data_IF_092071126795
#
_entry.id   IF_092071126795
#
_cell.length_a   1.000
_cell.length_b   1.000
_cell.length_c   1.000
_cell.angle_alpha   90.00
_cell.angle_beta   90.00
_cell.angle_gamma   90.00
#
_symmetry.space_group_name_H-M   'P 1'
#
loop_
_entity.id
_entity.type
_entity.pdbx_description
1 polymer ?
#
# COMPACT_ATOMS: atom_id res chain seq x y z
N UNK A 1 38.58 12.79 -9.31
CA UNK A 1 37.54 14.19 -8.65
C UNK A 1 36.09 13.67 -8.78
N UNK A 2 35.81 13.25 -7.72
CA UNK A 2 34.07 12.78 -7.71
C UNK A 2 34.00 14.38 -8.22
N UNK A 3 33.38 14.37 -8.32
CA UNK A 3 31.85 15.55 -8.87
C UNK A 3 30.99 14.84 -7.42
N UNK A 4 30.79 15.94 -6.58
CA UNK A 4 29.98 15.97 -5.57
C UNK A 4 28.80 15.66 -6.18
N UNK A 5 27.65 14.87 -6.44
CA UNK A 5 26.70 14.99 -6.94
C UNK A 5 25.96 15.36 -5.57
N UNK A 6 25.31 16.88 -5.84
CA UNK A 6 24.05 16.73 -4.69
C UNK A 6 23.11 16.12 -5.17
N UNK A 7 22.75 15.83 -3.90
CA UNK A 7 21.46 14.70 -4.29
C UNK A 7 20.41 15.39 -4.71
N UNK A 8 19.91 14.89 -5.37
CA UNK A 8 17.86 15.38 -5.42
C UNK A 8 17.46 15.72 -4.33
N UNK A 9 17.01 16.88 -4.17
CA UNK A 9 16.19 17.66 -3.39
C UNK A 9 14.75 17.45 -3.71
N UNK A 10 13.24 17.50 -2.41
CA UNK A 10 12.29 17.60 -3.09
C UNK A 10 11.88 19.36 -3.10
N UNK A 11 10.95 19.41 -4.16
CA UNK A 11 10.67 20.99 -3.70
C UNK A 11 9.92 22.23 -3.05
N UNK A 12 9.23 21.47 -2.11
CA UNK A 12 8.36 21.37 -0.87
C UNK A 12 8.22 20.28 0.14
N UNK A 13 8.11 21.47 1.39
CA UNK A 13 7.61 20.36 2.67
C UNK A 13 6.27 19.61 2.43
N UNK A 14 5.41 19.96 1.82
CA UNK A 14 4.29 19.52 1.68
C UNK A 14 4.76 18.06 0.15
N UNK A 15 5.13 18.35 -0.41
CA UNK A 15 6.06 17.34 -1.28
C UNK A 15 6.51 16.23 -0.77
N UNK A 16 7.27 16.64 0.15
CA UNK A 16 7.70 15.23 0.99
C UNK A 16 6.73 14.65 1.85
N UNK A 17 6.04 15.57 2.75
CA UNK A 17 4.72 15.02 3.72
C UNK A 17 3.97 14.07 2.75
N UNK A 18 3.64 14.36 1.18
CA UNK A 18 2.31 13.86 0.63
C UNK A 18 3.30 12.70 -0.14
N UNK A 19 4.67 12.81 -0.69
CA UNK A 19 5.34 11.22 -1.07
C UNK A 19 5.42 10.44 -0.45
N UNK A 20 6.28 10.80 1.43
CA UNK A 20 6.55 9.80 2.33
C UNK A 20 4.77 8.90 2.43
N UNK A 21 4.30 10.36 3.09
CA UNK A 21 2.50 9.51 2.93
C UNK A 21 2.09 9.10 2.22
N UNK A 22 2.05 9.14 0.59
CA UNK A 22 1.70 8.18 0.04
C UNK A 22 2.39 7.08 -0.43
N UNK A 23 3.81 6.61 0.53
CA UNK A 23 4.41 5.58 0.46
C UNK A 23 3.65 4.75 1.49
N UNK A 24 3.25 5.21 2.39
CA UNK A 24 2.33 4.87 3.72
C UNK A 24 0.43 4.56 3.28
N UNK A 25 0.22 5.43 2.70
CA UNK A 25 -1.18 5.23 2.35
C UNK A 25 -1.29 4.55 1.20
N UNK A 26 -1.73 3.00 0.98
CA UNK A 26 -1.54 2.30 0.14
C UNK A 26 -2.78 1.63 0.22
N UNK A 27 -2.72 0.21 -0.32
CA UNK A 27 -3.52 -1.31 -0.40
C UNK A 27 -3.90 -1.20 1.24
N UNK A 28 -2.66 -1.29 1.78
CA UNK A 28 -3.02 -1.43 3.67
C UNK A 28 -4.41 -0.56 4.39
N UNK A 29 -4.06 0.57 3.51
CA UNK A 29 -5.11 1.43 4.55
C UNK A 29 -6.60 1.19 4.06
N UNK A 30 -6.66 0.67 2.91
CA UNK A 30 -8.06 0.95 2.33
C UNK A 30 -8.48 -0.07 1.55
N UNK A 31 -7.55 -1.50 1.80
CA UNK A 31 -7.88 -2.80 1.21
C UNK A 31 -7.75 -3.78 2.46
N UNK A 32 -6.61 -3.88 2.88
CA UNK A 32 -6.04 -4.95 4.36
C UNK A 32 -6.94 -4.17 5.68
N UNK A 33 -6.39 -3.05 5.97
CA UNK A 33 -7.48 -2.73 6.74
C UNK A 33 -8.35 -2.72 7.50
N UNK A 34 -9.77 -2.16 6.45
CA UNK A 34 -10.94 -2.29 7.13
C UNK A 34 -11.35 -4.34 6.72
N UNK A 35 -10.76 -4.84 6.05
CA UNK A 35 -11.57 -6.22 5.99
C UNK A 35 -10.82 -6.96 7.84
N UNK A 36 -9.42 -6.67 8.14
CA UNK A 36 -8.98 -7.29 8.99
C UNK A 36 -10.25 -6.83 10.56
N UNK A 37 -10.43 -5.21 10.35
CA UNK A 37 -10.69 -4.85 11.10
C UNK A 37 -12.32 -5.39 11.40
N UNK A 38 -13.13 -5.56 10.07
CA UNK A 38 -14.05 -6.41 9.83
C UNK A 38 -14.25 -7.81 10.35
N UNK A 39 -13.21 -8.43 10.43
CA UNK A 39 -12.45 -9.44 11.03
C UNK A 39 -12.50 -9.67 12.40
N UNK A 40 -11.82 -8.99 12.76
CA UNK A 40 -11.29 -8.60 14.44
C UNK A 40 -12.32 -8.00 15.27
N UNK A 41 -13.89 -7.33 15.03
CA UNK A 41 -14.26 -6.86 15.57
C UNK A 41 -14.69 -5.33 15.91
N UNK A 42 -14.27 -4.60 14.48
CA UNK A 42 -14.17 -3.50 14.21
C UNK A 42 -13.08 -2.12 15.28
N UNK A 43 -14.23 -1.38 15.90
CA UNK A 43 -13.28 -0.93 17.02
C UNK A 43 -12.27 -1.17 17.46
N UNK A 44 -12.67 -1.89 18.30
CA UNK A 44 -11.33 -2.74 19.66
C UNK A 44 -10.13 -2.91 19.00
N UNK A 45 -10.04 -3.39 17.15
CA UNK A 45 -9.29 -3.69 16.25
C UNK A 45 -8.82 -2.37 16.55
N UNK A 46 -9.20 -1.29 15.95
CA UNK A 46 -8.61 -0.20 15.68
C UNK A 46 -7.82 0.33 16.66
N UNK A 47 -8.84 0.31 17.97
CA UNK A 47 -7.91 1.08 19.15
C UNK A 47 -6.47 0.53 19.50
N UNK A 48 -6.77 -1.25 19.07
CA UNK A 48 -5.65 -1.47 19.55
C UNK A 48 -4.10 -0.91 18.19
N UNK A 49 -4.55 -1.12 17.11
CA UNK A 49 -4.15 -0.56 15.92
C UNK A 49 -3.11 0.73 15.91
N UNK A 50 -4.05 1.45 16.22
CA UNK A 50 -3.79 2.85 17.00
C UNK A 50 -2.59 2.69 18.27
N UNK A 51 -2.78 2.13 18.94
CA UNK A 51 -1.97 1.45 20.15
C UNK A 51 -0.05 1.38 19.59
N UNK A 52 -0.39 0.44 18.62
CA UNK A 52 0.77 -0.09 17.91
C UNK A 52 1.51 1.00 17.29
N UNK A 53 0.48 1.73 16.49
CA UNK A 53 1.03 2.88 15.44
C UNK A 53 1.72 4.02 16.58
N UNK A 54 1.52 4.02 17.45
CA UNK A 54 1.87 5.22 18.80
C UNK A 54 3.29 4.76 19.04
N UNK A 55 3.15 3.78 19.82
CA UNK A 55 3.88 2.81 20.71
C UNK A 55 5.39 2.32 19.82
N UNK A 56 5.02 1.63 18.54
CA UNK A 56 6.57 1.02 18.19
C UNK A 56 6.35 1.72 16.64
N UNK A 57 5.26 1.79 15.67
CA UNK A 57 5.55 2.60 14.17
C UNK A 57 6.45 3.56 14.16
N UNK A 58 5.42 4.80 15.34
CA UNK A 58 6.45 6.45 15.00
C UNK A 58 7.77 6.16 15.50
N UNK A 59 8.35 5.56 16.44
CA UNK A 59 10.00 5.16 16.88
C UNK A 59 10.61 4.71 15.65
N UNK A 60 10.03 3.54 15.22
CA UNK A 60 10.49 2.86 14.11
C UNK A 60 11.17 3.84 12.62
N UNK A 61 9.69 4.86 12.45
CA UNK A 61 9.62 5.97 11.55
C UNK A 61 10.63 6.83 11.92
N UNK A 62 10.59 7.18 13.08
CA UNK A 62 12.04 7.98 13.37
C UNK A 62 12.95 8.11 13.27
N UNK A 63 13.39 6.12 13.47
CA UNK A 63 14.91 5.39 13.28
C UNK A 63 15.38 5.41 12.13
N UNK A 64 14.43 4.92 10.95
CA UNK A 64 14.54 4.96 9.69
C UNK A 64 14.67 6.10 8.98
N UNK A 65 14.16 6.73 9.12
CA UNK A 65 14.18 8.99 8.62
C UNK A 65 15.87 9.22 9.48
N UNK A 66 15.94 8.93 10.31
CA UNK A 66 17.73 9.27 10.95
C UNK A 66 18.41 8.61 10.13
N UNK A 67 18.22 7.47 10.10
CA UNK A 67 19.30 6.65 9.04
C UNK A 67 19.82 7.44 7.76
N UNK A 68 18.10 7.82 7.31
CA UNK A 68 18.43 8.17 6.02
C UNK A 68 19.19 9.56 5.82
N UNK A 69 18.29 10.44 6.51
CA UNK A 69 19.00 12.13 7.01
C UNK A 69 20.13 12.22 7.31
N UNK A 70 21.05 11.10 8.02
CA UNK A 70 22.35 11.04 8.80
C UNK A 70 23.25 10.61 7.42
N UNK A 71 23.14 9.88 6.45
CA UNK A 71 23.55 9.30 5.53
C UNK A 71 23.13 10.04 4.19
N UNK A 72 22.71 10.72 4.24
CA UNK A 72 21.60 11.14 2.38
C UNK A 72 22.13 10.75 1.59
N UNK A 73 21.56 9.27 1.77
CA UNK A 73 21.55 8.40 0.57
C UNK A 73 20.33 6.63 1.21
N UNK A 74 20.36 5.82 0.57
CA UNK A 74 19.28 4.72 0.40
C UNK A 74 19.72 3.72 1.52
N UNK A 75 18.90 3.13 2.12
CA UNK A 75 19.10 2.12 3.18
C UNK A 75 20.58 1.72 2.90
N UNK A 76 21.07 1.00 1.33
CA UNK A 76 22.28 0.01 1.42
C UNK A 76 23.16 0.89 1.55
N UNK A 77 23.49 2.04 1.16
CA UNK A 77 24.61 2.92 0.71
C UNK A 77 24.71 3.52 2.19
N UNK A 78 23.39 3.65 3.28
CA UNK A 78 23.60 4.41 4.57
C UNK A 78 24.08 3.65 5.50
N UNK A 79 23.58 2.34 5.35
CA UNK A 79 24.38 1.00 6.44
C UNK A 79 25.52 1.02 6.52
N UNK A 80 26.06 1.15 4.61
CA UNK A 80 27.66 0.71 5.00
C UNK A 80 28.07 2.11 5.10
N UNK A 81 27.83 3.23 5.33
CA UNK A 81 28.32 4.69 5.70
C UNK A 81 28.67 4.77 7.12
N UNK A 82 27.66 4.49 7.81
CA UNK A 82 27.11 4.58 9.22
C UNK A 82 27.64 3.53 10.47
N UNK A 83 27.63 1.80 9.39
CA UNK A 83 27.87 1.39 10.74
C UNK A 83 29.51 1.56 10.86
N UNK A 84 29.82 0.82 12.61
CA UNK A 84 31.13 1.07 12.66
C UNK A 84 32.32 -0.32 12.23
N UNK A 85 33.41 0.24 12.16
CA UNK A 85 34.60 -0.71 11.98
C UNK A 85 34.44 -2.09 12.44
N UNK A 86 34.41 -2.84 11.40
CA UNK A 86 34.13 -4.43 11.89
C UNK A 86 32.85 -5.56 12.18
N UNK A 87 31.72 -3.86 12.15
CA UNK A 87 30.58 -4.59 11.93
C UNK A 87 29.82 -4.83 10.36
N UNK A 88 28.58 -5.56 10.44
CA UNK A 88 28.38 -5.86 8.89
C UNK A 88 26.59 -5.60 8.94
N UNK A 89 26.38 -4.26 9.04
CA UNK A 89 25.32 -4.20 8.96
C UNK A 89 24.84 -3.88 7.19
N UNK A 90 25.86 -3.12 6.87
CA UNK A 90 25.52 -3.43 5.49
C UNK A 90 25.04 -4.53 4.61
N UNK A 91 25.08 -5.65 4.97
CA UNK A 91 24.59 -6.66 4.92
C UNK A 91 22.99 -6.67 4.92
N UNK A 92 22.58 -6.32 5.32
CA UNK A 92 20.57 -5.74 5.37
C UNK A 92 20.17 -5.16 4.30
N UNK A 93 21.12 -4.32 3.57
CA UNK A 93 21.07 -3.33 2.67
C UNK A 93 20.30 -4.18 1.11
N UNK A 94 21.45 -5.25 1.00
CA UNK A 94 20.65 -5.96 0.04
C UNK A 94 19.18 -6.86 0.02
N UNK A 95 19.01 -7.11 1.74
CA UNK A 95 17.77 -7.97 1.98
C UNK A 95 16.62 -6.78 1.78
N UNK A 96 17.15 -5.68 2.38
CA UNK A 96 15.23 -4.63 2.53
C UNK A 96 15.25 -4.43 0.80
N UNK A 97 16.31 -4.64 -0.19
CA UNK A 97 15.95 -4.47 -1.83
C UNK A 97 15.27 -5.63 -2.00
N UNK A 98 15.90 -6.68 -2.00
CA UNK A 98 14.97 -8.39 -1.86
C UNK A 98 13.39 -8.09 -1.40
N UNK A 99 13.31 -7.48 -0.25
CA UNK A 99 11.91 -6.66 0.35
C UNK A 99 10.96 -5.90 -0.51
N UNK A 100 11.41 -4.87 -1.09
CA UNK A 100 11.04 -4.32 -1.34
C UNK A 100 10.69 -4.97 -3.40
N UNK A 101 11.49 -5.38 -3.70
CA UNK A 101 11.05 -6.21 -4.90
C UNK A 101 10.20 -7.35 -4.54
N UNK A 102 9.77 -8.10 -3.48
CA UNK A 102 8.74 -9.16 -3.25
C UNK A 102 7.43 -8.38 -3.14
N UNK A 103 7.69 -7.12 -1.75
CA UNK A 103 6.41 -6.31 -2.37
C UNK A 103 5.65 -5.80 -3.73
N UNK A 104 7.05 -5.53 -4.32
CA UNK A 104 6.56 -5.03 -5.85
C UNK A 104 5.82 -6.04 -6.74
N UNK A 105 5.67 -7.52 -5.98
CA UNK A 105 5.36 -8.46 -7.14
C UNK A 105 3.92 -8.55 -7.06
N UNK A 106 3.34 -8.72 -5.84
CA UNK A 106 1.97 -9.05 -5.51
C UNK A 106 0.97 -7.64 -5.65
N UNK A 107 1.62 -6.24 -4.94
CA UNK A 107 1.74 -5.01 -4.90
C UNK A 107 1.12 -4.18 -6.60
N UNK A 108 1.92 -4.45 -7.89
CA UNK A 108 1.77 -3.98 -9.18
C UNK A 108 0.52 -5.05 -9.64
N UNK A 109 0.02 -6.25 -9.61
CA UNK A 109 -0.80 -7.41 -9.42
C UNK A 109 -2.01 -6.93 -9.00
N UNK A 110 -2.30 -6.72 -8.06
CA UNK A 110 -3.16 -6.07 -7.21
C UNK A 110 -3.42 -4.94 -7.78
N UNK A 111 -2.74 -3.11 -8.30
CA UNK A 111 -2.76 -2.32 -8.63
C UNK A 111 -3.77 -2.40 -10.05
N UNK A 112 -2.84 -3.66 -10.85
CA UNK A 112 -3.77 -3.65 -12.38
C UNK A 112 -4.95 -3.99 -11.92
N UNK A 113 -5.51 -4.70 -10.87
CA UNK A 113 -6.96 -5.15 -10.81
C UNK A 113 -8.16 -4.14 -10.49
N UNK A 114 -6.92 -3.32 -9.79
CA UNK A 114 -7.80 -1.76 -9.41
C UNK A 114 -8.31 -0.88 -10.98
N UNK A 115 -6.92 -0.70 -11.50
CA UNK A 115 -6.91 -0.12 -12.87
C UNK A 115 -8.15 -0.96 -13.48
N UNK A 116 -7.88 -2.28 -13.71
CA UNK A 116 -9.45 -3.04 -14.65
C UNK A 116 -10.40 -2.75 -14.49
N UNK A 117 -10.62 -2.71 -13.05
CA UNK A 117 -12.10 -2.36 -12.38
C UNK A 117 -12.53 -0.70 -12.49
N UNK A 118 -11.35 0.53 -12.30
CA UNK A 118 -11.67 1.37 -12.80
C UNK A 118 -12.10 1.86 -14.25
N UNK A 119 -11.70 0.93 -15.12
CA UNK A 119 -11.91 1.11 -17.05
C UNK A 119 -13.35 0.40 -17.13
N UNK A 120 -13.42 -0.51 -16.17
CA UNK A 120 -14.79 -1.37 -16.49
C UNK A 120 -15.84 -0.37 -15.84
N UNK A 121 -16.26 -0.40 -14.52
CA UNK A 121 -16.56 0.95 -13.94
C UNK A 121 -17.13 2.16 -15.28
N UNK A 122 -16.00 2.63 -15.83
CA UNK A 122 -16.70 3.95 -16.30
C UNK A 122 -17.03 3.27 -17.99
N UNK A 123 -16.90 1.94 -18.42
CA UNK A 123 -17.77 1.52 -19.08
C UNK A 123 -18.99 1.01 -18.87
N UNK A 124 -19.43 0.39 -17.35
CA UNK A 124 -20.52 0.33 -17.49
C UNK A 124 -20.48 -1.25 -17.40
N UNK A 125 -19.50 -2.07 -17.76
CA UNK A 125 -19.16 -3.45 -17.57
C UNK A 125 -19.89 -4.21 -16.82
N UNK A 126 -19.99 -3.50 -15.42
CA UNK A 126 -20.57 -3.87 -14.30
C UNK A 126 -22.44 -3.75 -13.66
N UNK A 127 -22.10 -2.30 -14.35
CA UNK A 127 -23.88 -2.12 -13.83
C UNK A 127 -24.80 -3.31 -14.60
N UNK A 128 -25.92 -3.38 -13.66
CA UNK A 128 -27.00 -4.37 -13.23
C UNK A 128 -26.54 -5.92 -13.65
N UNK A 129 -25.56 -6.29 -13.23
CA UNK A 129 -25.17 -7.47 -12.76
C UNK A 129 -25.36 -8.18 -11.94
N UNK A 130 -26.11 -9.24 -11.38
CA UNK A 130 -25.87 -9.42 -10.35
C UNK A 130 -24.95 -9.89 -9.47
N UNK A 131 -25.23 -10.41 -7.94
CA UNK A 131 -23.97 -11.12 -6.96
C UNK A 131 -23.12 -12.29 -8.00
N UNK A 132 -23.13 -13.07 -8.47
CA UNK A 132 -22.83 -13.92 -9.18
C UNK A 132 -21.87 -13.57 -9.47
N UNK A 133 -22.83 -12.57 -11.17
CA UNK A 133 -21.90 -12.03 -12.42
C UNK A 133 -21.37 -11.30 -12.17
N UNK A 134 -21.04 -10.74 -10.89
CA UNK A 134 -20.17 -9.82 -10.35
C UNK A 134 -18.61 -10.52 -10.03
N UNK A 135 -19.33 -11.89 -8.92
CA UNK A 135 -17.94 -12.81 -8.81
C UNK A 135 -17.40 -13.41 -9.99
N UNK A 136 -18.14 -13.67 -10.87
CA UNK A 136 -17.57 -14.33 -12.29
C UNK A 136 -16.88 -13.26 -13.08
N UNK A 137 -17.29 -12.09 -13.04
CA UNK A 137 -16.73 -11.00 -13.63
C UNK A 137 -15.17 -10.72 -12.67
N UNK A 138 -15.17 -10.57 -11.49
CA UNK A 138 -13.30 -10.95 -11.05
C UNK A 138 -12.90 -11.99 -11.17
N UNK A 139 -13.57 -13.28 -11.17
CA UNK A 139 -13.22 -15.12 -11.53
C UNK A 139 -12.45 -15.06 -13.16
N UNK A 140 -13.28 -14.16 -13.99
CA UNK A 140 -12.85 -14.23 -15.21
C UNK A 140 -11.47 -12.93 -15.75
N UNK A 141 -11.28 -12.10 -14.97
CA UNK A 141 -10.61 -10.97 -14.99
C UNK A 141 -9.17 -11.87 -14.52
N UNK A 142 -8.97 -12.79 -13.37
CA UNK A 142 -7.79 -13.36 -12.88
C UNK A 142 -7.50 -14.88 -13.38
N UNK A 143 -9.04 -15.05 -13.91
CA UNK A 143 -8.16 -16.37 -14.95
C UNK A 143 -7.41 -16.42 -16.07
N UNK A 144 -7.81 -15.32 -16.93
CA UNK A 144 -7.27 -15.01 -17.99
C UNK A 144 -6.02 -14.43 -17.83
N UNK A 145 -4.78 -15.02 -18.23
CA UNK A 145 -3.45 -14.91 -18.29
C UNK A 145 -3.06 -13.55 -18.89
N UNK A 146 -3.81 -13.04 -19.73
CA UNK A 146 -3.38 -12.15 -20.83
C UNK A 146 -4.30 -10.53 -19.98
N UNK A 147 -5.26 -10.58 -19.50
CA UNK A 147 -6.08 -9.79 -18.88
C UNK A 147 -4.71 -9.26 -18.17
N UNK A 148 -4.68 -10.29 -16.62
CA UNK A 148 -4.26 -10.03 -15.64
C UNK A 148 -2.00 -9.43 -15.78
N UNK A 149 -2.06 -9.77 -17.05
CA UNK A 149 -0.67 -9.63 -17.11
C UNK A 149 -0.63 -7.96 -17.95
N UNK A 150 -1.46 -8.26 -18.94
CA UNK A 150 -2.14 -6.43 -19.40
C UNK A 150 -1.43 -5.22 -18.41
N UNK A 151 -2.93 -5.87 -17.25
CA UNK A 151 -3.68 -4.49 -16.39
C UNK A 151 -2.27 -4.62 -15.43
N UNK A 152 -1.64 -5.26 -15.03
CA UNK A 152 -0.26 -5.46 -14.30
C UNK A 152 1.00 -4.55 -14.80
N UNK A 153 0.50 -5.02 -16.47
CA UNK A 153 1.77 -4.42 -17.32
C UNK A 153 1.47 -2.66 -16.94
N UNK A 154 0.00 -2.19 -17.46
CA UNK A 154 -0.32 -0.84 -17.62
C UNK A 154 0.57 0.20 -16.03
N UNK A 155 0.27 -1.28 -14.85
CA UNK A 155 0.31 -0.33 -13.87
C UNK A 155 2.19 0.02 -13.68
N UNK A 156 2.72 -1.24 -13.88
CA UNK A 156 4.12 -1.06 -13.76
C UNK A 156 4.92 -0.09 -14.79
N UNK A 157 4.59 -0.11 -16.29
CA UNK A 157 4.64 0.98 -17.07
C UNK A 157 4.66 2.77 -16.12
N UNK A 158 3.19 2.86 -16.05
CA UNK A 158 2.79 4.05 -15.47
C UNK A 158 3.62 4.38 -14.49
N UNK A 159 3.77 3.68 -13.60
CA UNK A 159 4.54 3.97 -12.26
C UNK A 159 6.43 4.07 -12.68
N UNK A 160 6.81 3.30 -13.63
CA UNK A 160 8.30 3.46 -13.93
C UNK A 160 8.49 4.67 -14.98
N UNK A 161 7.71 5.38 -15.43
CA UNK A 161 7.55 6.42 -16.59
C UNK A 161 7.74 7.62 -15.77
N UNK A 162 6.75 7.79 -14.64
CA UNK A 162 6.66 8.75 -13.30
C UNK A 162 8.15 8.42 -12.48
N UNK A 163 8.54 7.30 -12.47
CA UNK A 163 10.18 7.56 -11.76
C UNK A 163 11.02 7.69 -12.99
N UNK A 164 11.20 7.46 -13.92
CA UNK A 164 12.06 8.11 -15.27
C UNK A 164 11.77 9.52 -15.63
N UNK A 165 10.46 10.59 -15.02
CA UNK A 165 10.63 11.63 -15.36
C UNK A 165 11.43 12.46 -14.14
N UNK A 166 12.63 11.89 -13.22
CA UNK A 166 13.08 12.45 -12.10
C UNK A 166 11.99 12.76 -10.99
N UNK A 167 12.83 12.64 -9.94
CA UNK A 167 12.14 13.02 -8.56
C UNK A 167 11.24 13.99 -8.53
N UNK A 168 11.74 15.22 -8.98
CA UNK A 168 11.01 16.62 -8.39
C UNK A 168 9.95 16.90 -9.47
N UNK A 169 9.95 16.26 -10.90
CA UNK A 169 9.07 16.35 -12.38
C UNK A 169 8.15 15.56 -12.71
N UNK A 170 8.50 14.41 -11.92
CA UNK A 170 7.61 12.77 -11.81
C UNK A 170 7.38 12.70 -10.62
N UNK A 171 7.82 12.07 -9.51
CA UNK A 171 7.74 11.64 -8.53
C UNK A 171 6.89 12.35 -7.88
N UNK A 172 7.22 13.57 -7.18
CA UNK A 172 6.88 14.38 -6.42
C UNK A 172 5.74 14.87 -6.75
N UNK A 173 5.22 15.68 -8.25
CA UNK A 173 4.69 16.05 -8.78
C UNK A 173 3.26 15.16 -8.66
N UNK A 174 3.60 14.48 -9.51
CA UNK A 174 2.54 13.19 -9.46
C UNK A 174 2.05 12.43 -8.62
N UNK A 175 2.45 12.18 -7.56
CA UNK A 175 2.22 11.70 -6.14
C UNK A 175 1.40 12.73 -5.40
N UNK A 176 1.85 13.72 -5.39
CA UNK A 176 1.27 15.30 -5.02
C UNK A 176 0.07 15.55 -5.24
N UNK A 177 -0.13 15.33 -6.70
CA UNK A 177 -1.78 15.36 -7.97
C UNK A 177 -2.42 14.31 -7.26
N UNK A 178 -1.92 12.65 -6.89
CA UNK A 178 -2.89 11.80 -6.73
C UNK A 178 -3.05 11.57 -4.75
N UNK A 179 -2.43 12.02 -4.02
CA UNK A 179 -2.77 12.36 -2.83
C UNK A 179 -4.03 13.16 -2.41
N UNK A 180 -3.74 14.52 -3.23
CA UNK A 180 -4.73 15.37 -3.19
C UNK A 180 -6.44 15.05 -3.74
N UNK A 181 -6.09 13.96 -4.87
CA UNK A 181 -7.35 13.55 -5.41
C UNK A 181 -8.01 12.11 -4.57
N UNK A 182 -7.12 11.90 -4.14
CA UNK A 182 -7.39 10.49 -3.43
C UNK A 182 -8.34 11.04 -2.15
N UNK A 183 -7.73 12.27 -1.20
CA UNK A 183 -8.24 12.78 -0.11
C UNK A 183 -9.91 13.75 -0.65
N UNK A 184 -9.70 14.10 -1.89
CA UNK A 184 -10.78 14.22 -2.49
C UNK A 184 -11.68 13.28 -2.42
N UNK A 185 -11.94 12.77 -3.39
CA UNK A 185 -12.29 11.23 -3.33
C UNK A 185 -12.91 10.81 -2.17
N UNK A 186 -11.82 10.89 -0.74
CA UNK A 186 -11.99 10.05 -0.12
C UNK A 186 -13.43 10.72 1.06
N UNK A 187 -13.42 11.74 0.85
CA UNK A 187 -14.32 12.68 1.53
C UNK A 187 -15.44 12.35 1.11
N UNK A 188 -16.05 12.64 -0.41
CA UNK A 188 -16.99 12.45 -1.22
C UNK A 188 -17.60 11.28 -0.90
N UNK A 189 -16.52 10.06 -1.14
CA UNK A 189 -17.21 8.41 -0.75
C UNK A 189 -17.21 8.47 0.84
N UNK A 190 -16.91 8.90 1.75
CA UNK A 190 -17.26 9.24 3.19
C UNK A 190 -18.32 9.76 3.50
N UNK A 191 -18.91 10.94 2.56
CA UNK A 191 -20.09 11.24 2.76
C UNK A 191 -20.86 10.71 1.94
N UNK A 192 -21.00 10.14 0.97
CA UNK A 192 -21.92 9.32 0.65
C UNK A 192 -22.09 8.12 1.53
N UNK A 193 -21.14 7.66 2.02
CA UNK A 193 -21.39 6.14 2.50
C UNK A 193 -22.10 6.38 4.04
N UNK A 194 -21.73 7.12 5.04
CA UNK A 194 -22.35 8.07 6.00
C UNK A 194 -24.29 8.72 6.03
N UNK A 195 -24.44 8.47 4.23
CA UNK A 195 -25.63 9.38 4.34
C UNK A 195 -26.65 8.10 3.92
N UNK A 196 -25.99 6.64 4.13
CA UNK A 196 -26.76 5.88 3.26
C UNK A 196 -27.59 5.43 4.51
N UNK A 197 -29.05 5.45 3.57
CA UNK A 197 -29.84 5.15 4.68
C UNK A 197 -29.42 3.01 5.09
N UNK A 198 -29.78 2.97 6.68
CA UNK A 198 -29.05 1.41 7.16
C UNK A 198 -27.84 1.35 7.26
N UNK A 199 -26.85 2.52 7.07
CA UNK A 199 -25.48 2.35 6.83
C UNK A 199 -24.77 2.64 8.59
N UNK A 200 -26.02 3.20 9.72
CA UNK A 200 -25.86 3.51 10.91
C UNK A 200 -25.43 2.31 11.89
N UNK A 201 -25.86 1.13 11.57
CA UNK A 201 -25.30 -0.14 12.47
C UNK A 201 -24.12 -0.47 12.23
N UNK A 202 -23.05 0.35 10.88
CA UNK A 202 -21.81 -0.12 10.10
C UNK A 202 -20.90 1.20 10.82
N UNK A 203 -21.11 2.04 11.19
CA UNK A 203 -20.99 3.32 11.76
C UNK A 203 -20.82 2.66 13.53
N UNK A 204 -21.78 2.39 13.60
CA UNK A 204 -22.08 1.48 15.39
C UNK A 204 -20.73 0.69 15.60
N UNK A 205 -20.72 -0.39 14.90
CA UNK A 205 -19.42 -1.33 14.73
C UNK A 205 -18.06 -1.19 14.36
N UNK A 206 -18.08 -0.24 13.84
CA UNK A 206 -16.39 0.08 13.45
C UNK A 206 -15.74 1.47 14.09
N UNK A 207 -16.69 2.64 14.98
CA UNK A 207 -16.64 3.42 15.89
C UNK A 207 -16.84 3.07 17.34
N UNK A 208 -17.97 2.10 17.29
CA UNK A 208 -18.26 1.55 18.89
C UNK A 208 -17.68 0.07 19.46
N UNK A 209 -16.66 0.29 20.33
CA UNK A 209 -15.92 -0.92 21.39
C UNK A 209 -17.07 -1.58 21.49
N UNK A 210 -16.92 -2.92 21.32
CA UNK A 210 -17.89 -3.91 21.90
C UNK A 210 -16.93 -5.06 21.99
N UNK A 211 -16.42 -5.91 23.14
CA UNK A 211 -15.77 -7.06 23.33
C UNK A 211 -16.54 -7.84 23.12
N UNK A 212 -17.82 -8.38 23.00
CA UNK A 212 -18.61 -9.25 22.27
C UNK A 212 -18.55 -9.47 20.77
N UNK A 213 -18.09 -8.19 20.07
CA UNK A 213 -17.47 -8.57 18.54
C UNK A 213 -16.29 -9.13 18.26
N UNK A 214 -15.45 -9.44 19.43
CA UNK A 214 -13.94 -9.51 19.28
C UNK A 214 -13.82 -10.69 18.59
N UNK A 215 -13.69 -11.37 17.71
CA UNK A 215 -14.09 -12.88 16.60
C UNK A 215 -12.13 -13.51 17.20
N UNK A 216 -11.86 -14.34 17.43
CA UNK A 216 -10.86 -15.09 17.62
C UNK A 216 -9.95 -14.65 18.92
N UNK A 217 -10.23 -13.93 19.62
CA UNK A 217 -9.91 -14.24 20.72
C UNK A 217 -9.02 -12.41 20.64
N UNK A 218 -8.91 -12.03 21.69
CA UNK A 218 -7.69 -10.78 22.21
C UNK A 218 -6.60 -10.73 21.43
N UNK A 219 -6.00 -11.93 21.53
CA UNK A 219 -4.94 -12.58 21.35
C UNK A 219 -4.72 -11.97 20.39
N UNK A 220 -5.37 -12.83 18.80
CA UNK A 220 -5.65 -12.90 17.85
C UNK A 220 -5.62 -11.17 17.20
N UNK A 221 -6.99 -10.58 17.93
CA UNK A 221 -6.64 -9.30 17.37
C UNK A 221 -5.46 -8.27 17.63
N UNK A 222 -4.64 -8.27 18.49
CA UNK A 222 -3.13 -7.82 18.90
C UNK A 222 -2.60 -8.49 17.87
N UNK A 223 -2.34 -9.62 17.60
CA UNK A 223 -1.03 -9.75 16.63
C UNK A 223 -1.65 -9.59 15.30
N UNK A 224 -2.77 -9.26 14.67
CA UNK A 224 -3.24 -8.91 13.32
C UNK A 224 -2.82 -7.35 13.58
N UNK A 225 -3.24 -6.57 14.88
CA UNK A 225 -3.04 -5.07 14.56
C UNK A 225 -1.62 -4.93 14.68
N UNK A 226 -0.70 -5.58 15.44
CA UNK A 226 0.81 -5.71 15.31
C UNK A 226 1.21 -5.85 13.86
N UNK A 227 0.61 -6.63 13.35
CA UNK A 227 1.54 -7.05 11.69
C UNK A 227 0.24 -5.74 11.20
N UNK A 228 -0.60 -5.03 11.08
CA UNK A 228 -1.41 -4.51 10.33
C UNK A 228 -0.46 -2.83 10.50
N UNK A 229 -0.05 -2.22 11.64
CA UNK A 229 0.51 -1.53 12.14
C UNK A 229 2.32 -1.49 11.67
N UNK A 230 3.05 -2.48 11.04
CA UNK A 230 4.08 -2.60 10.60
C UNK A 230 3.85 -2.32 9.16
N UNK A 231 2.74 -2.94 8.77
CA UNK A 231 2.77 -3.22 7.08
C UNK A 231 2.00 -1.44 6.29
N UNK A 232 1.25 -0.87 6.98
CA UNK A 232 0.72 0.31 6.75
C UNK A 232 1.51 1.18 6.29
N UNK A 233 2.54 1.25 7.04
CA UNK A 233 4.11 2.44 7.29
C UNK A 233 4.80 2.07 6.54
N UNK A 234 4.85 0.71 5.70
CA UNK A 234 5.92 0.19 5.01
C UNK A 234 7.43 0.34 5.79
N UNK A 235 6.79 0.05 7.20
CA UNK A 235 8.62 -0.17 7.61
C UNK A 235 9.19 -1.70 7.29
N UNK A 236 10.75 -1.50 7.33
CA UNK A 236 11.82 -2.22 7.52
C UNK A 236 12.52 -2.56 6.17
N UNK A 237 11.93 -2.10 5.20
CA UNK A 237 12.23 -2.11 3.93
C UNK A 237 13.33 -0.82 3.07
N UNK A 238 13.22 -0.29 3.96
CA UNK A 238 13.80 0.96 3.73
C UNK A 238 13.11 2.19 2.69
N UNK A 239 12.21 1.88 2.17
CA UNK A 239 11.50 2.88 2.03
C UNK A 239 11.32 4.64 2.22
N UNK A 240 11.45 3.90 3.90
CA UNK A 240 11.45 4.89 4.70
C UNK A 240 12.46 6.06 5.00
N UNK A 241 13.49 5.21 4.89
CA UNK A 241 14.81 5.94 4.99
C UNK A 241 15.44 6.41 3.84
N UNK A 242 14.98 6.07 2.73
CA UNK A 242 15.21 7.03 1.28
C UNK A 242 14.40 8.68 1.18
N UNK A 243 12.96 8.57 1.87
CA UNK A 243 12.35 9.72 2.44
C UNK A 243 13.27 10.54 3.47
N UNK A 244 14.11 9.84 4.14
CA UNK A 244 14.57 10.70 5.73
C UNK A 244 15.59 11.02 4.92
N UNK A 245 15.98 10.17 3.58
CA UNK A 245 17.32 11.10 3.28
C UNK A 245 17.06 12.37 2.50
N UNK A 246 15.52 13.29 2.20
CA UNK A 246 15.32 14.02 1.53
C UNK A 246 14.84 15.60 2.88
N UNK A 247 14.94 15.02 3.96
CA UNK A 247 14.80 15.63 5.33
C UNK A 247 16.17 16.43 5.23
N UNK A 248 15.51 18.09 5.65
CA UNK A 248 16.10 18.96 5.87
C UNK A 248 16.57 18.52 7.34
N UNK A 249 17.91 19.07 7.61
CA UNK A 249 18.51 19.00 9.10
C UNK A 249 17.59 20.01 9.70
N UNK A 250 16.95 21.05 9.55
CA UNK A 250 16.07 21.83 10.42
C UNK A 250 15.01 21.62 11.11
N UNK A 251 14.85 20.24 10.32
CA UNK A 251 13.01 19.84 10.69
C UNK A 251 13.33 18.69 11.71
N UNK A 252 12.44 18.46 12.65
CA UNK A 252 11.73 17.65 13.15
C UNK A 252 11.51 16.45 12.91
N UNK A 253 12.50 15.49 13.29
CA UNK A 253 12.14 13.92 12.68
C UNK A 253 10.69 13.16 12.98
N UNK A 254 10.85 13.44 14.76
CA UNK A 254 9.60 13.17 15.08
C UNK A 254 8.15 13.56 14.63
N UNK A 255 8.50 14.87 14.72
CA UNK A 255 7.49 16.08 13.92
C UNK A 255 6.65 15.50 12.48
N UNK A 256 7.89 15.49 11.73
CA UNK A 256 7.07 14.79 10.25
C UNK A 256 6.95 13.30 10.16
N UNK A 257 7.26 12.49 11.10
CA UNK A 257 6.34 11.18 11.28
C UNK A 257 5.59 10.85 11.82
N UNK A 258 5.01 12.16 13.07
CA UNK A 258 3.63 11.99 13.39
C UNK A 258 2.61 12.49 12.32
N UNK A 259 3.53 13.72 11.71
CA UNK A 259 2.25 14.05 10.35
C UNK A 259 1.84 12.96 9.62
N UNK A 260 3.14 11.92 8.67
CA UNK A 260 2.99 11.25 8.27
C UNK A 260 1.53 9.85 8.71
N UNK A 261 2.61 9.64 10.35
CA UNK A 261 1.42 8.45 10.92
C UNK A 261 -0.21 8.89 11.38
N UNK A 262 -0.60 10.38 11.27
CA UNK A 262 -1.65 11.18 11.56
C UNK A 262 -1.98 11.46 10.27
N UNK A 263 -1.51 11.34 8.62
CA UNK A 263 -2.20 11.00 7.43
C UNK A 263 -2.54 9.95 7.18
N UNK A 264 -1.85 8.74 7.19
CA UNK A 264 -1.92 7.11 7.38
C UNK A 264 -3.22 7.04 8.47
N UNK A 265 -3.38 7.50 9.03
CA UNK A 265 -4.66 6.77 10.28
C UNK A 265 -5.63 7.54 9.83
N UNK A 266 -5.51 8.80 9.35
CA UNK A 266 -7.12 9.88 8.78
C UNK A 266 -7.64 8.77 7.50
N UNK A 267 -6.71 8.62 6.60
CA UNK A 267 -7.00 7.62 5.68
C UNK A 267 -7.26 6.24 5.82
N UNK A 268 -7.05 5.52 7.23
CA UNK A 268 -7.63 3.95 7.33
C UNK A 268 -8.67 4.20 8.18
N UNK A 269 -8.89 5.22 9.07
CA UNK A 269 -10.08 5.43 9.40
C UNK A 269 -11.54 5.60 8.79
N UNK A 270 -11.06 6.53 7.63
CA UNK A 270 -11.93 7.12 6.66
C UNK A 270 -12.10 6.18 5.22
N UNK A 271 -11.67 4.98 5.38
CA UNK A 271 -11.99 3.85 4.30
C UNK A 271 -12.71 3.03 5.57
N UNK A 272 -12.71 2.77 6.56
CA UNK A 272 -13.30 2.34 7.34
C UNK A 272 -15.09 2.89 7.18
N UNK A 273 -14.71 4.07 7.46
CA UNK A 273 -15.99 4.79 7.11
C UNK A 273 -16.69 4.98 5.79
N UNK A 274 -16.00 4.50 5.01
CA UNK A 274 -16.72 3.82 3.36
C UNK A 274 -17.06 2.84 3.40
N UNK A 275 -16.47 1.70 3.71
CA UNK A 275 -16.76 0.25 3.50
C UNK A 275 -17.99 0.27 4.41
N UNK A 276 -17.56 0.36 6.06
CA UNK A 276 -18.57 -0.43 6.82
C UNK A 276 -19.83 -0.15 6.54
N UNK A 277 -20.16 1.18 6.90
CA UNK A 277 -21.88 1.96 6.31
C UNK A 277 -22.15 1.12 5.35
N UNK A 278 -21.53 1.06 3.90
CA UNK A 278 -22.41 0.39 2.80
C UNK A 278 -22.63 -0.99 3.11
N UNK A 279 -21.69 -2.01 3.61
CA UNK A 279 -21.80 -3.10 3.81
C UNK A 279 -22.82 -3.05 4.59
N UNK A 280 -23.05 -2.40 5.59
CA UNK A 280 -24.13 -2.86 6.55
C UNK A 280 -26.02 -2.54 6.12
N UNK A 281 -25.29 -1.06 5.01
CA UNK A 281 -26.70 -1.10 4.14
C UNK A 281 -27.33 -1.82 3.60
N UNK A 282 -26.47 -2.85 2.91
CA UNK A 282 -26.75 -3.50 1.72
C UNK A 282 -27.00 -4.89 2.40
N UNK A 283 -26.21 -5.68 3.55
CA UNK A 283 -26.35 -6.94 4.05
C UNK A 283 -25.83 -7.94 3.40
N UNK A 284 -24.24 -6.99 3.67
CA UNK A 284 -23.01 -7.77 2.88
C UNK A 284 -22.14 -8.08 4.07
N UNK A 285 -21.18 -9.09 3.92
CA UNK A 285 -20.19 -9.14 4.92
C UNK A 285 -18.79 -7.75 4.44
N UNK A 286 -18.69 -7.60 5.68
CA UNK A 286 -17.45 -6.98 5.56
C UNK A 286 -15.91 -7.77 6.02
N UNK A 287 -15.85 -8.85 6.14
CA UNK A 287 -15.01 -9.64 6.57
C UNK A 287 -14.56 -10.65 5.39
N UNK A 288 -15.07 -10.55 4.04
CA UNK A 288 -14.95 -11.60 3.54
C UNK A 288 -13.71 -11.18 2.90
N UNK A 289 -12.18 -10.56 3.08
CA UNK A 289 -11.19 -10.92 2.49
C UNK A 289 -10.92 -9.94 1.19
N UNK A 290 -10.55 -10.82 0.48
CA UNK A 290 -9.83 -9.90 -0.93
C UNK A 290 -11.41 -9.56 -1.52
N UNK A 291 -12.29 -10.45 -1.83
CA UNK A 291 -13.28 -10.11 -1.93
C UNK A 291 -14.22 -9.15 -1.47
N UNK A 292 -13.72 -8.88 -1.05
CA UNK A 292 -14.92 -7.52 -0.23
C UNK A 292 -14.27 -6.46 -1.20
N UNK A 293 -13.01 -5.89 -1.81
CA UNK A 293 -13.24 -4.66 -2.82
C UNK A 293 -13.56 -5.32 -4.00
N UNK A 294 -13.65 -6.70 -4.47
CA UNK A 294 -13.79 -7.25 -5.95
C UNK A 294 -14.97 -7.57 -5.88
N UNK A 295 -15.78 -8.18 -5.22
CA UNK A 295 -17.00 -8.88 -5.25
C UNK A 295 -17.80 -7.93 -4.75
N UNK A 296 -17.74 -7.69 -3.43
CA UNK A 296 -18.30 -7.18 -1.90
C UNK A 296 -19.02 -5.64 -3.09
N UNK A 297 -18.04 -4.50 -2.78
CA UNK A 297 -18.24 -3.12 -3.31
C UNK A 297 -18.96 -3.14 -4.41
N UNK A 298 -18.54 -3.84 -5.77
CA UNK A 298 -19.06 -3.59 -7.05
C UNK A 298 -20.85 -4.21 -6.82
N UNK A 299 -20.86 -4.89 -6.05
CA UNK A 299 -22.49 -5.37 -5.73
C UNK A 299 -22.98 -4.28 -4.89
N UNK A 300 -22.60 -3.46 -3.70
CA UNK A 300 -23.26 -2.30 -3.03
C UNK A 300 -23.21 -1.46 -4.14
N UNK A 301 -22.34 -1.19 -4.92
CA UNK A 301 -22.46 -0.03 -5.96
C UNK A 301 -23.57 -0.10 -7.17
N UNK A 302 -23.85 -1.78 -7.54
CA UNK A 302 -25.25 -1.86 -8.16
C UNK A 302 -26.64 -1.58 -7.52
N UNK A 303 -26.57 -1.66 -6.27
CA UNK A 303 -27.44 -1.64 -5.57
C UNK A 303 -28.29 0.02 -5.06
N UNK A 304 -27.44 0.89 -5.15
CA UNK A 304 -27.09 2.33 -5.53
C UNK A 304 -27.59 3.03 -6.61
N UNK A 305 -28.32 3.82 -6.29
CA UNK A 305 -28.58 5.26 -7.28
C UNK A 305 -27.36 5.87 -7.81
N UNK A 306 -27.40 5.77 -9.05
CA UNK A 306 -25.75 6.23 -9.41
C UNK A 306 -24.49 5.30 -9.03
N UNK A 307 -24.72 4.13 -9.35
CA UNK A 307 -23.80 2.98 -8.54
C UNK A 307 -22.57 3.43 -9.14
N UNK A 308 -22.87 3.24 -10.52
CA UNK A 308 -21.49 3.27 -11.89
C UNK A 308 -20.41 4.42 -11.42
N UNK A 309 -21.24 5.44 -10.81
CA UNK A 309 -20.24 6.77 -10.70
C UNK A 309 -19.53 6.37 -9.18
N UNK A 310 -20.37 5.90 -8.29
CA UNK A 310 -19.84 5.96 -7.07
C UNK A 310 -18.99 4.78 -7.21
N UNK A 311 -18.96 3.72 -8.25
CA UNK A 311 -17.98 2.68 -8.00
C UNK A 311 -16.69 2.63 -9.07
N UNK A 312 -17.07 3.44 -10.14
CA UNK A 312 -15.69 4.51 -10.53
C UNK A 312 -15.12 4.88 -10.12
N UNK A 313 -15.46 6.33 -9.17
CA UNK A 313 -14.76 7.07 -8.24
C UNK A 313 -13.98 6.43 -7.17
N UNK A 314 -14.79 5.23 -6.47
CA UNK A 314 -13.72 4.33 -5.57
C UNK A 314 -12.55 3.77 -6.25
N UNK A 315 -12.78 2.88 -7.48
CA UNK A 315 -11.56 2.17 -8.10
C UNK A 315 -10.62 3.46 -8.41
N UNK A 316 -11.10 4.68 -8.62
CA UNK A 316 -10.36 5.71 -8.85
C UNK A 316 -9.50 5.83 -8.11
N UNK A 317 -10.02 6.13 -6.51
CA UNK A 317 -9.47 6.51 -5.02
C UNK A 317 -8.65 5.39 -4.55
N UNK A 318 -9.08 3.83 -5.07
CA UNK A 318 -8.17 2.38 -4.80
C UNK A 318 -6.68 2.86 -5.51
N UNK A 319 -7.14 3.05 -7.04
CA UNK A 319 -6.01 3.14 -7.78
C UNK A 319 -4.80 4.49 -7.63
N UNK A 320 -5.18 5.21 -7.02
CA UNK A 320 -4.22 6.53 -7.06
C UNK A 320 -3.74 5.69 -5.35
N UNK A 321 -4.58 5.06 -4.25
CA UNK A 321 -3.58 4.45 -3.21
C UNK A 321 -2.51 3.38 -3.56
N UNK A 322 -2.95 2.87 -4.26
CA UNK A 322 -1.53 1.61 -4.98
C UNK A 322 -1.00 2.54 -5.68
N UNK A 323 -0.96 3.21 -6.43
CA UNK A 323 -0.11 3.50 -7.44
C UNK A 323 0.88 4.46 -6.77
N UNK A 324 0.67 5.43 -6.08
CA UNK A 324 1.15 6.30 -4.90
C UNK A 324 2.36 5.29 -4.30
N UNK A 325 1.80 4.00 -3.46
CA UNK A 325 2.86 3.55 -2.63
C UNK A 325 3.76 2.81 -3.87
N UNK A 326 3.39 2.70 -5.18
CA UNK A 326 4.16 1.87 -5.86
C UNK A 326 5.37 2.81 -6.59
N UNK A 327 4.94 4.54 -6.39
CA UNK A 327 5.96 5.08 -7.04
C UNK A 327 7.20 4.96 -5.96
N UNK A 328 6.42 5.26 -4.96
CA UNK A 328 7.37 5.52 -4.08
C UNK A 328 8.27 4.09 -3.53
N UNK A 329 8.25 2.72 -3.30
CA UNK A 329 8.53 1.69 -3.54
C UNK A 329 9.45 1.81 -4.49
N UNK A 330 9.39 1.99 -5.99
CA UNK A 330 10.26 2.05 -6.84
C UNK A 330 11.13 3.08 -7.24
N UNK A 331 10.80 4.35 -6.26
CA UNK A 331 11.91 5.16 -6.03
C UNK A 331 12.85 5.05 -5.08
N UNK A 332 12.74 3.93 -4.17
CA UNK A 332 13.67 3.33 -3.35
C UNK A 332 14.23 2.52 -3.89
N UNK A 333 13.99 1.38 -4.65
CA UNK A 333 14.51 0.51 -5.75
C UNK A 333 15.65 1.01 -6.92
N UNK A 334 15.17 2.26 -7.50
CA UNK A 334 15.93 3.32 -8.17
C UNK A 334 17.24 3.78 -7.69
N UNK A 335 16.76 4.73 -6.40
CA UNK A 335 17.41 5.34 -5.50
C UNK A 335 18.96 4.27 -5.09
N UNK A 336 18.49 2.75 -4.87
CA UNK A 336 19.68 1.63 -4.64
C UNK A 336 20.67 1.85 -5.61
N UNK A 337 19.81 1.87 -7.18
CA UNK A 337 20.70 1.49 -8.27
C UNK A 337 21.74 2.65 -8.29
N UNK A 338 21.18 3.74 -8.47
CA UNK A 338 22.26 5.02 -8.38
C UNK A 338 22.89 5.01 -6.96
N UNK A 339 22.66 4.72 -6.10
CA UNK A 339 23.35 5.10 -4.73
C UNK A 339 24.67 4.26 -4.61
N UNK A 340 24.32 2.69 -4.46
CA UNK A 340 24.75 1.69 -4.59
C UNK A 340 25.83 1.06 -6.10
N UNK A 341 24.97 1.03 -7.15
CA UNK A 341 25.66 0.28 -8.17
C UNK A 341 25.95 1.34 -8.81
N UNK A 342 26.42 2.59 -8.48
CA UNK A 342 26.77 4.07 -9.35
C UNK A 342 26.20 3.87 -10.53
N UNK A 343 24.57 3.07 -10.91
CA UNK A 343 24.19 3.52 -12.08
C UNK A 343 23.37 4.92 -12.44
N UNK A 344 23.56 5.41 -13.75
CA UNK A 344 22.38 6.49 -14.18
C UNK A 344 21.04 6.07 -13.75
N UNK A 345 20.16 7.01 -13.33
CA UNK A 345 19.09 7.37 -13.20
C UNK A 345 17.88 6.76 -14.60
N UNK A 346 18.88 6.59 -15.82
CA UNK A 346 17.90 6.33 -16.44
C UNK A 346 17.86 4.52 -17.04
N UNK A 347 19.33 4.18 -16.71
CA UNK A 347 19.93 2.88 -16.31
C UNK A 347 18.71 2.00 -15.23
N UNK A 348 18.75 2.83 -14.07
CA UNK A 348 18.31 2.32 -12.93
C UNK A 348 17.02 2.27 -13.60
N UNK A 349 16.43 2.87 -14.13
CA UNK A 349 14.46 3.29 -14.17
C UNK A 349 14.19 1.74 -14.98
N UNK A 350 15.33 1.82 -16.25
CA UNK A 350 15.23 0.82 -17.55
C UNK A 350 15.57 -1.04 -17.38
N UNK A 351 16.47 -0.75 -16.14
CA UNK A 351 16.96 -2.63 -15.36
C UNK A 351 15.26 -2.50 -14.67
N UNK A 352 15.53 -1.79 -13.95
CA UNK A 352 14.47 -2.35 -12.94
C UNK A 352 12.94 -2.58 -13.27
N UNK A 353 12.50 -1.55 -14.48
CA UNK A 353 11.17 -1.93 -15.19
C UNK A 353 11.46 -3.49 -15.74
N UNK A 354 12.49 -3.74 -16.42
CA UNK A 354 12.27 -5.36 -16.53
C UNK A 354 12.32 -6.14 -15.62
N UNK A 355 13.13 -6.10 -14.44
CA UNK A 355 13.24 -6.91 -13.26
C UNK A 355 11.81 -7.12 -12.43
N UNK A 356 10.85 -6.08 -12.57
CA UNK A 356 10.19 -5.72 -11.58
C UNK A 356 8.91 -6.35 -12.24
N UNK A 357 8.89 -5.70 -13.57
CA UNK A 357 7.92 -6.56 -14.78
C UNK A 357 7.96 -8.22 -14.79
N UNK A 358 9.58 -8.81 -14.91
CA UNK A 358 9.48 -10.12 -15.17
C UNK A 358 8.91 -10.90 -13.65
N UNK A 359 9.65 -10.36 -12.85
CA UNK A 359 9.19 -10.46 -11.05
C UNK A 359 7.46 -10.72 -10.22
N UNK A 360 6.86 -9.99 -11.72
CA UNK A 360 5.62 -9.77 -10.91
C UNK A 360 4.42 -10.61 -12.08
N UNK A 361 5.10 -11.33 -13.22
CA UNK A 361 4.63 -12.62 -13.74
C UNK A 361 4.11 -13.52 -12.79
N UNK A 362 4.79 -14.26 -11.52
CA UNK A 362 4.74 -15.03 -11.28
C UNK A 362 3.09 -14.99 -10.24
N UNK A 363 3.32 -14.26 -9.70
CA UNK A 363 1.96 -13.40 -9.10
C UNK A 363 0.63 -13.30 -9.99
N UNK A 364 1.14 -12.71 -11.35
CA UNK A 364 -0.71 -11.87 -11.77
C UNK A 364 -0.37 -13.67 -12.61
N UNK A 365 0.33 -14.60 -12.83
CA UNK A 365 0.27 -15.98 -13.22
C UNK A 365 -0.50 -17.12 -11.84
N UNK A 366 -0.18 -16.48 -10.99
CA UNK A 366 -0.60 -17.24 -10.04
C UNK A 366 -2.36 -18.07 -9.93
N UNK A 367 -3.20 -17.26 -10.28
CA UNK A 367 -4.55 -17.69 -10.82
C UNK A 367 -5.34 -18.37 -11.70
N UNK A 368 -4.34 -18.39 -12.47
CA UNK A 368 -4.55 -18.86 -14.22
C UNK A 368 -3.29 -20.29 -14.60
N UNK A 369 -2.36 -19.98 -15.18
CA UNK A 369 -1.27 -20.48 -15.79
C UNK A 369 -0.53 -21.76 -14.61
N UNK A 370 -0.23 -20.94 -13.25
CA UNK A 370 0.35 -21.51 -11.99
C UNK A 370 -0.68 -21.68 -11.28
N UNK A 371 -1.65 -21.69 -11.37
CA UNK A 371 -2.85 -22.30 -10.12
C UNK A 371 -2.78 -23.40 -9.26
N UNK A 372 -2.13 -24.10 -10.07
CA UNK A 372 -1.31 -25.70 -9.14
C UNK A 372 -0.20 -25.66 -8.35
N UNK A 373 0.09 -24.62 -7.90
CA UNK A 373 1.59 -23.61 -7.22
C UNK A 373 0.29 -23.60 -6.12
N UNK A 374 0.63 -24.20 -4.82
CA UNK A 374 -0.31 -23.88 -3.80
C UNK A 374 0.42 -24.04 -2.85
N UNK A 375 0.91 -22.96 -2.09
CA UNK A 375 2.10 -23.20 -1.26
C UNK A 375 1.81 -23.22 0.19
N UNK A 376 0.73 -22.86 0.62
CA UNK A 376 -0.26 -23.47 1.58
C UNK A 376 -1.25 -24.14 1.70
N UNK A 377 -1.29 -25.22 0.97
CA UNK A 377 -2.29 -25.91 0.88
C UNK A 377 -3.56 -25.60 -0.44
N UNK A 378 -4.48 -26.60 -0.50
CA UNK A 378 -5.28 -26.03 -1.57
C UNK A 378 -6.03 -24.64 -1.16
N UNK A 379 -6.38 -23.82 -2.36
CA UNK A 379 -7.12 -22.75 -2.70
C UNK A 379 -6.26 -21.65 -2.18
N UNK A 380 -4.98 -21.66 -1.46
CA UNK A 380 -3.60 -20.83 -1.80
C UNK A 380 -2.93 -20.45 -2.96
N UNK A 381 -2.73 -19.32 -3.07
CA UNK A 381 -1.78 -18.83 -4.24
C UNK A 381 -0.48 -18.32 -3.90
N UNK A 382 0.22 -18.01 -5.86
CA UNK A 382 1.56 -17.51 -5.14
C UNK A 382 1.99 -16.24 -4.72
N UNK A 383 0.26 -15.55 -4.63
CA UNK A 383 0.07 -13.53 -4.06
C UNK A 383 -0.09 -14.02 -2.65
N UNK A 384 -0.77 -15.10 -1.94
CA UNK A 384 -0.46 -15.47 -0.29
C UNK A 384 0.91 -15.68 -0.12
N UNK A 385 1.77 -16.14 -0.40
CA UNK A 385 3.77 -16.45 0.06
C UNK A 385 3.95 -14.98 -0.16
N UNK A 386 3.94 -14.59 -1.27
CA UNK A 386 4.50 -13.32 -1.49
C UNK A 386 4.43 -12.14 -0.34
N UNK A 387 2.47 -12.32 0.03
CA UNK A 387 2.60 -11.63 1.16
C UNK A 387 3.17 -11.88 2.31
N UNK A 388 2.73 -13.37 2.61
CA UNK A 388 3.04 -13.67 4.02
C UNK A 388 4.58 -13.42 4.30
N UNK A 389 5.48 -13.68 3.03
CA UNK A 389 6.98 -13.60 3.32
C UNK A 389 7.51 -11.92 3.50
N UNK A 390 6.90 -11.32 3.18
CA UNK A 390 6.73 -9.30 3.13
C UNK A 390 5.81 -9.11 4.47
N UNK A 391 4.67 -9.24 5.05
CA UNK A 391 3.94 -8.20 6.02
C UNK A 391 4.37 -9.04 7.26
N UNK A 392 4.30 -10.50 7.31
CA UNK A 392 5.22 -11.38 8.45
C UNK A 392 6.40 -11.80 8.81
N UNK A 393 7.26 -11.72 8.19
CA UNK A 393 8.43 -11.57 8.39
C UNK A 393 9.18 -10.70 8.20
N UNK A 394 9.71 -9.78 6.43
CA UNK A 394 10.56 -9.33 6.16
C UNK A 394 10.21 -7.67 6.70
N UNK A 395 9.00 -7.26 6.56
CA UNK A 395 8.65 -5.82 7.66
C UNK A 395 8.85 -5.89 8.59
N UNK A 396 8.29 -6.57 9.53
CA UNK A 396 8.83 -7.19 11.43
C UNK A 396 10.28 -7.27 11.77
N UNK A 397 10.74 -7.77 10.94
CA UNK A 397 12.07 -8.46 11.04
C UNK A 397 13.01 -6.94 10.46
N UNK A 398 12.58 -6.65 9.70
CA UNK A 398 13.81 -5.30 9.16
C UNK A 398 13.27 -4.47 9.57
N UNK A 399 12.07 -3.97 10.52
CA UNK A 399 11.45 -3.00 11.38
C UNK A 399 12.70 -3.39 13.20
N UNK A 400 12.70 -4.32 13.05
CA UNK A 400 14.47 -5.09 14.52
C UNK A 400 15.46 -4.21 14.34
N UNK A 401 15.91 -3.97 13.25
CA UNK A 401 16.89 -3.83 12.87
C UNK A 401 17.30 -2.52 13.24
N UNK A 402 16.36 -1.53 13.11
CA UNK A 402 16.37 -0.10 13.14
C UNK A 402 16.18 -0.02 14.99
N UNK A 403 15.85 -0.75 15.68
CA UNK A 403 15.54 -1.29 17.05
C UNK A 403 17.21 -1.78 17.82
#
# INVERSE_FOLDING_TARGET
>A
MSQNQQREQLGSRIGFLLLAAGCAIGLGNVWRFPYIAGAYGGALFVFIYIGFLLAVGVPILVMEFSVGRAAQRNLGAALQKLEPKGSRWHTFGPLSLIGSYLLMMFYTTVAGWMLAYCWSMLKGDLSGLTPEQVGGFFGGLISDPTSSCLWMGVAVIFCFTVCGMGLRRGVERVVKFMMVGLFALMIALVVRAVTLPGGEAGISFYLMPDPEKLTGGLWAAVTAAMGQAFFTLGLGVGSMTIFGSYIDKSRSLTGEALYIVLLDTVVALMAGLIIFPACFAFDVDAGSGPGLVFVTLPNVFNSMPGGQLWGMLFFVFMSFAALTTIIAVLENIVAYGIDVLKWTRKKAVTVNFVLVFLLSLPCALGFNVLSGIQPFGPGSMILDLEDFIVSNNLLPLGSMVFL
#
